data_IF_258592211294
#
_entry.id   IF_258592211294
#
_cell.length_a   1.000
_cell.length_b   1.000
_cell.length_c   1.000
_cell.angle_alpha   90.00
_cell.angle_beta   90.00
_cell.angle_gamma   90.00
#
_symmetry.space_group_name_H-M   'P 1'
#
loop_
_entity.id
_entity.type
_entity.pdbx_description
1 polymer ?
#
# COMPACT_ATOMS: atom_id res chain seq x y z
N UNK A 1 3.13 -11.74 6.72
CA UNK A 1 2.84 -12.34 5.60
C UNK A 1 1.54 -11.91 5.25
N UNK A 2 0.99 -11.21 3.85
CA UNK A 2 0.15 -10.70 3.66
C UNK A 2 -1.67 -11.57 3.46
N UNK A 3 -2.36 -10.89 3.72
CA UNK A 3 -3.54 -12.05 3.86
C UNK A 3 -4.10 -11.62 2.59
N UNK A 4 -5.13 -12.23 2.29
CA UNK A 4 -6.17 -12.49 1.19
C UNK A 4 -6.84 -11.39 1.27
N UNK A 5 -7.29 -9.65 0.19
CA UNK A 5 -8.02 -8.84 0.32
C UNK A 5 -9.36 -8.92 0.65
N UNK A 6 -10.21 -7.79 1.32
CA UNK A 6 -11.36 -8.32 1.66
C UNK A 6 -12.40 -7.66 0.26
N UNK A 7 -13.45 -8.62 -0.34
CA UNK A 7 -14.19 -8.09 -1.42
C UNK A 7 -15.77 -8.34 -0.95
N UNK A 8 -16.16 -7.07 0.08
CA UNK A 8 -17.62 -6.66 0.07
C UNK A 8 -17.84 -5.94 -0.19
N UNK A 9 -17.50 -4.62 0.17
CA UNK A 9 -17.75 -3.34 -1.21
C UNK A 9 -17.41 -2.97 -2.46
N UNK A 10 -16.44 -3.53 -2.49
CA UNK A 10 -15.87 -3.25 -4.18
C UNK A 10 -15.65 -1.78 -4.35
N UNK A 11 -15.04 -1.21 -2.90
CA UNK A 11 -14.56 0.18 -3.00
C UNK A 11 -13.21 0.28 -2.29
N UNK A 12 -11.93 1.24 -3.15
CA UNK A 12 -10.91 1.56 -2.87
C UNK A 12 -10.76 2.80 -2.36
N UNK A 13 -10.63 3.36 -1.46
CA UNK A 13 -10.08 4.89 -1.22
C UNK A 13 -8.37 5.00 -1.96
N UNK A 14 -8.38 6.08 -2.26
CA UNK A 14 -7.39 6.30 -2.86
C UNK A 14 -7.10 7.37 -2.16
N UNK A 15 -6.16 7.55 -1.12
CA UNK A 15 -5.85 8.42 0.23
C UNK A 15 -4.35 9.14 -0.07
N UNK A 16 -4.45 10.14 -0.59
CA UNK A 16 -3.09 10.98 -0.99
C UNK A 16 -2.91 12.13 -0.21
N UNK A 17 -3.46 12.10 1.26
CA UNK A 17 -3.69 13.03 2.15
C UNK A 17 -1.62 13.02 2.72
N UNK A 18 -1.73 14.08 2.72
CA UNK A 18 -0.13 14.09 3.30
C UNK A 18 0.13 14.52 4.90
N UNK A 19 -0.79 14.97 5.38
CA UNK A 19 -1.07 15.08 7.36
C UNK A 19 -1.27 13.97 7.77
N UNK A 20 -0.33 13.25 8.71
CA UNK A 20 -0.54 12.36 9.25
C UNK A 20 -2.22 11.87 9.71
N UNK A 21 -2.11 13.19 10.72
CA UNK A 21 -3.51 12.82 11.55
C UNK A 21 -4.85 13.05 10.81
N UNK A 22 -4.79 13.53 9.61
CA UNK A 22 -6.01 13.76 8.68
C UNK A 22 -6.45 12.31 7.86
N UNK A 23 -5.13 11.97 7.71
CA UNK A 23 -4.68 10.70 6.97
C UNK A 23 -6.02 9.27 7.93
N UNK A 24 -5.34 9.39 9.01
CA UNK A 24 -5.71 8.52 10.06
C UNK A 24 -7.30 8.57 10.75
N UNK A 25 -7.39 9.93 10.19
CA UNK A 25 -8.76 10.66 10.74
C UNK A 25 -9.66 10.05 9.64
N UNK A 26 -9.53 10.04 8.51
CA UNK A 26 -9.74 9.98 7.00
C UNK A 26 -10.18 8.44 7.04
N UNK A 27 -9.15 7.20 7.61
CA UNK A 27 -9.04 5.82 7.40
C UNK A 27 -10.20 5.71 8.63
N UNK A 28 -10.29 5.90 9.80
CA UNK A 28 -10.94 5.55 10.83
C UNK A 28 -12.65 5.72 9.99
N UNK A 29 -12.95 7.08 9.40
CA UNK A 29 -14.00 6.99 9.20
C UNK A 29 -14.53 6.27 7.95
N UNK A 30 -14.08 5.62 6.95
CA UNK A 30 -13.71 4.87 5.89
C UNK A 30 -14.12 3.10 6.25
N UNK A 31 -13.23 2.84 7.32
CA UNK A 31 -12.82 1.68 7.79
C UNK A 31 -13.71 0.57 7.38
N UNK A 32 -15.01 0.77 7.75
CA UNK A 32 -15.75 -0.22 7.77
C UNK A 32 -17.23 0.00 5.97
N UNK A 33 -16.24 0.99 5.53
CA UNK A 33 -17.40 0.90 4.22
C UNK A 33 -16.44 0.78 2.97
N UNK A 34 -14.83 0.51 3.46
CA UNK A 34 -14.31 0.50 1.79
C UNK A 34 -13.46 -1.36 1.94
N UNK A 35 -12.94 -1.51 0.85
CA UNK A 35 -12.67 -3.25 1.27
C UNK A 35 -10.78 -2.62 1.28
N UNK A 36 -10.21 -1.61 1.08
CA UNK A 36 -8.53 -1.40 0.87
C UNK A 36 -8.81 0.32 1.18
N UNK A 37 -7.76 0.31 1.70
CA UNK A 37 -6.52 1.93 1.59
C UNK A 37 -5.80 1.97 0.79
N UNK A 38 -5.78 3.08 -0.74
CA UNK A 38 -4.92 2.54 -1.40
C UNK A 38 -3.69 4.28 -0.92
N UNK A 39 -2.37 3.65 -0.80
CA UNK A 39 -1.58 4.76 -0.35
C UNK A 39 -0.35 5.14 -1.62
N UNK A 40 -0.08 6.09 -1.55
CA UNK A 40 1.09 7.02 -2.33
C UNK A 40 2.54 7.46 -2.07
N UNK A 41 3.40 7.77 -2.20
CA UNK A 41 4.26 8.22 -2.04
C UNK A 41 4.23 9.54 -0.86
N UNK A 42 3.36 10.29 -1.39
CA UNK A 42 2.74 11.69 -0.89
C UNK A 42 2.71 11.39 0.55
N UNK A 43 2.17 10.91 0.94
CA UNK A 43 1.44 10.35 2.44
C UNK A 43 2.95 9.46 3.31
N UNK A 44 3.78 8.43 2.40
CA UNK A 44 4.74 7.97 2.68
C UNK A 44 6.28 8.78 2.77
N UNK A 45 6.30 9.85 1.75
CA UNK A 45 7.04 11.06 2.13
C UNK A 45 7.28 11.72 3.16
N UNK A 46 6.28 12.16 3.53
CA UNK A 46 5.78 13.17 4.57
C UNK A 46 5.20 13.04 5.98
N UNK A 47 4.74 11.62 6.05
CA UNK A 47 4.79 10.98 7.55
C UNK A 47 4.91 9.64 7.66
N UNK A 48 6.13 9.19 6.57
CA UNK A 48 6.95 7.85 7.01
C UNK A 48 6.38 6.76 6.39
N UNK A 49 7.07 5.62 6.33
CA UNK A 49 6.90 4.42 5.80
C UNK A 49 5.82 3.60 7.05
N UNK A 50 5.95 4.05 8.84
CA UNK A 50 5.21 3.52 9.55
C UNK A 50 3.33 3.82 9.26
N UNK A 51 2.80 4.56 8.11
CA UNK A 51 1.96 4.76 8.19
C UNK A 51 1.37 3.55 7.46
N UNK A 52 1.99 2.71 6.50
CA UNK A 52 1.94 1.49 6.44
C UNK A 52 1.02 0.62 7.28
N UNK A 53 1.49 0.69 8.54
CA UNK A 53 1.66 -0.07 9.62
C UNK A 53 0.17 0.29 10.11
N UNK A 54 0.12 1.45 10.02
CA UNK A 54 -0.97 2.20 11.44
C UNK A 54 -2.53 2.03 10.61
N UNK A 55 -2.24 1.93 9.19
CA UNK A 55 -3.34 2.25 8.42
C UNK A 55 -4.11 0.54 8.22
N UNK A 56 -3.00 -0.17 8.12
CA UNK A 56 -3.16 -2.00 8.02
C UNK A 56 -3.88 -2.20 9.12
N UNK A 57 -3.62 -1.60 10.44
CA UNK A 57 -4.63 -2.08 11.72
C UNK A 57 -6.09 -1.49 11.45
N UNK A 58 -6.39 -0.82 10.06
CA UNK A 58 -8.02 -0.34 9.82
C UNK A 58 -8.33 -0.49 9.01
N UNK A 59 -7.97 -1.01 8.18
CA UNK A 59 -8.63 -1.89 6.72
C UNK A 59 -6.97 -2.45 6.04
N UNK A 60 -7.16 -3.30 5.09
CA UNK A 60 -5.99 -3.83 4.19
C UNK A 60 -5.38 -2.03 3.20
N UNK A 61 -4.19 -2.62 3.04
CA UNK A 61 -3.61 -1.19 2.57
C UNK A 61 -2.95 -1.75 1.09
N UNK A 62 -3.29 -1.17 0.19
CA UNK A 62 -2.40 -1.31 -0.99
C UNK A 62 -1.30 0.19 -1.75
N UNK A 63 -0.30 -0.69 -1.40
CA UNK A 63 0.71 0.54 -1.61
C UNK A 63 0.75 0.65 -3.15
N UNK A 64 0.50 1.70 -3.74
CA UNK A 64 0.62 2.17 -5.24
C UNK A 64 1.90 2.77 -5.57
N UNK A 65 2.93 2.37 -5.10
CA UNK A 65 4.62 1.99 -5.20
C UNK A 65 5.48 2.22 -6.79
N UNK A 66 4.15 1.83 -7.53
CA UNK A 66 4.35 2.02 -8.96
C UNK A 66 6.13 1.61 -9.12
N UNK A 67 6.37 0.68 -8.70
CA UNK A 67 7.98 0.10 -8.52
C UNK A 67 7.90 -0.22 -10.19
N UNK A 68 9.22 -0.09 -10.43
CA UNK A 68 9.97 0.00 -11.72
C UNK A 68 11.67 0.13 -11.13
N UNK A 69 12.00 -1.20 -11.20
CA UNK A 69 13.37 -1.29 -10.98
C UNK A 69 13.86 -2.59 -11.35
N UNK A 70 15.27 -2.65 -11.06
CA UNK A 70 15.85 -3.97 -11.58
C UNK A 70 15.63 -5.00 -10.00
N UNK A 71 15.50 -6.35 -10.63
CA UNK A 71 14.84 -7.84 -10.21
C UNK A 71 15.09 -7.18 -8.41
N UNK A 72 16.23 -7.48 -7.94
CA UNK A 72 16.79 -7.93 -6.53
C UNK A 72 16.01 -6.63 -6.09
N UNK A 73 16.09 -5.05 -5.91
CA UNK A 73 15.56 -3.70 -5.68
C UNK A 73 13.85 -4.12 -5.39
N UNK A 74 12.96 -4.66 -6.62
CA UNK A 74 11.88 -4.84 -6.79
C UNK A 74 11.26 -5.55 -5.42
N UNK A 75 12.17 -6.96 -5.13
CA UNK A 75 12.02 -7.62 -3.93
C UNK A 75 12.31 -6.95 -2.75
N UNK A 76 13.27 -5.75 -2.97
CA UNK A 76 13.61 -5.47 -1.53
C UNK A 76 11.91 -4.48 -1.42
N UNK A 77 12.16 -4.09 -1.62
CA UNK A 77 10.57 -2.93 -1.79
C UNK A 77 9.24 -3.60 -1.61
N UNK A 78 8.92 -4.32 -2.49
CA UNK A 78 7.75 -5.01 -2.38
C UNK A 78 8.16 -5.51 -0.42
N UNK A 79 9.01 -6.23 -0.34
CA UNK A 79 9.26 -7.56 0.66
C UNK A 79 8.60 -6.37 1.99
N UNK A 80 9.53 -4.71 1.96
CA UNK A 80 9.22 -3.88 3.14
C UNK A 80 8.33 -3.34 3.22
N UNK A 81 7.40 -3.41 2.07
CA UNK A 81 6.15 -3.10 2.20
C UNK A 81 5.34 -3.97 2.83
N UNK A 82 5.47 -5.42 2.60
CA UNK A 82 4.28 -6.58 2.88
C UNK A 82 4.82 -6.70 4.61
N UNK A 83 6.12 -6.13 4.79
CA UNK A 83 6.48 -6.33 6.10
C UNK A 83 5.98 -5.33 7.24
N UNK A 84 5.53 -4.35 6.55
CA UNK A 84 4.87 -3.17 7.24
C UNK A 84 3.48 -3.72 7.40
N UNK A 85 2.91 -4.47 6.70
CA UNK A 85 1.42 -5.26 6.89
C UNK A 85 0.74 -4.30 5.36
N UNK A 86 1.54 -4.02 4.47
CA UNK A 86 0.63 -3.94 3.13
C UNK A 86 -0.16 -5.83 2.89
N UNK A 87 -1.20 -5.07 1.98
CA UNK A 87 -1.79 -6.60 1.81
C UNK A 87 -1.47 -6.00 -0.21
N UNK A 88 -1.36 -5.16 -0.66
CA UNK A 88 -0.64 -5.69 -2.02
C UNK A 88 -0.09 -4.41 -2.30
N UNK A 89 1.13 -4.45 -3.63
CA UNK A 89 1.96 -3.64 -3.92
C UNK A 89 1.70 -3.14 -5.62
N UNK A 90 1.73 -2.33 -5.92
CA UNK A 90 1.65 -2.06 -7.67
C UNK A 90 2.92 -1.86 -8.28
N UNK A 91 3.13 -2.07 -8.87
CA UNK A 91 4.43 -2.55 -9.36
C UNK A 91 4.50 -2.27 -10.83
N UNK A 92 5.07 -1.40 -11.84
CA UNK A 92 5.08 -1.52 -13.29
C UNK A 92 5.48 -2.84 -14.15
N UNK A 93 4.82 -3.51 -15.08
CA UNK A 93 5.05 -4.03 -15.55
C UNK A 93 6.55 -4.61 -17.33
N UNK A 94 6.72 -2.89 -17.49
CA UNK A 94 7.58 -2.57 -18.43
C UNK A 94 9.07 -2.92 -18.35
N UNK A 95 9.42 -3.23 -16.79
CA UNK A 95 10.24 -3.30 -16.14
C UNK A 95 11.14 -4.89 -16.89
N UNK A 96 9.84 -5.66 -17.45
CA UNK A 96 10.58 -7.09 -17.76
C UNK A 96 9.82 -8.27 -16.52
N UNK A 97 10.23 -9.35 -17.03
CA UNK A 97 9.66 -10.54 -16.55
C UNK A 97 10.24 -10.68 -15.35
N UNK A 98 11.44 -10.51 -15.36
CA UNK A 98 12.59 -10.97 -14.75
C UNK A 98 12.02 -9.79 -12.71
N UNK A 99 11.74 -9.26 -12.74
CA UNK A 99 11.29 -7.74 -12.02
C UNK A 99 10.50 -8.46 -11.41
N UNK A 100 8.96 -9.03 -12.60
CA UNK A 100 7.89 -9.12 -12.61
C UNK A 100 7.51 -10.35 -11.46
N UNK A 101 8.20 -11.48 -11.91
CA UNK A 101 8.78 -12.55 -11.14
C UNK A 101 8.64 -12.00 -9.58
N UNK A 102 9.98 -10.77 -9.14
CA UNK A 102 10.20 -10.63 -8.15
C UNK A 102 9.25 -9.80 -6.94
N UNK A 103 8.28 -9.71 -7.49
CA UNK A 103 7.59 -8.73 -6.89
C UNK A 103 6.80 -9.52 -6.13
#
# INVERSE_FOLDING_TARGET
MATAMRKSSRLILALDETDREKALDIADAVSGTVDAIKINWPLVLSAGPEMITELSRRSDVICDFKVADIPNTVHLIVDGALGRGASAVIVHSFTGSDSMKEA
#
